data_IF_074275173721
#
_entry.id   IF_074275173721
#
_cell.length_a   1.000
_cell.length_b   1.000
_cell.length_c   1.000
_cell.angle_alpha   90.00
_cell.angle_beta   90.00
_cell.angle_gamma   90.00
#
_symmetry.space_group_name_H-M   'P 1'
#
loop_
_entity.id
_entity.type
_entity.pdbx_description
1 polymer ?
#
# COMPACT_ATOMS: atom_id res chain seq x y z
N UNK A 1 2.41 2.81 -5.14
CA UNK A 1 1.66 1.25 -5.89
C UNK A 1 2.89 1.20 -6.93
N UNK A 2 3.35 0.02 -7.11
CA UNK A 2 4.64 -0.34 -8.40
C UNK A 2 3.39 -0.54 -9.88
N UNK A 3 3.28 0.55 -10.55
CA UNK A 3 3.26 0.39 -11.76
C UNK A 3 2.83 -0.56 -12.40
N UNK A 4 4.68 -1.22 -12.65
CA UNK A 4 5.10 -2.37 -13.02
C UNK A 4 4.07 -3.41 -12.57
N UNK A 5 3.82 -3.75 -11.62
CA UNK A 5 3.62 -4.96 -10.95
C UNK A 5 1.82 -4.53 -11.04
N UNK A 6 1.32 -3.54 -11.49
CA UNK A 6 -0.38 -3.56 -11.25
C UNK A 6 -0.37 -3.35 -13.05
N UNK A 7 0.26 -3.27 -13.60
CA UNK A 7 0.21 -3.35 -15.60
C UNK A 7 0.26 -4.87 -15.73
N UNK A 8 1.21 -5.52 -14.75
CA UNK A 8 1.39 -7.22 -15.53
C UNK A 8 0.41 -7.87 -14.69
N UNK A 9 -0.28 -7.57 -13.23
CA UNK A 9 -2.25 -8.23 -13.27
C UNK A 9 -3.00 -7.60 -14.33
N UNK A 10 -2.87 -6.09 -14.33
CA UNK A 10 -4.02 -6.32 -15.42
C UNK A 10 -3.86 -7.11 -16.40
N UNK A 11 -2.37 -6.83 -17.41
CA UNK A 11 -1.90 -7.99 -18.27
C UNK A 11 -2.07 -9.52 -18.49
N UNK A 12 -1.97 -9.96 -17.43
CA UNK A 12 -2.66 -11.51 -16.65
C UNK A 12 -4.23 -11.39 -16.74
N UNK A 13 -4.70 -10.75 -16.09
CA UNK A 13 -6.49 -11.05 -16.28
C UNK A 13 -6.46 -10.51 -17.41
N UNK A 14 -6.22 -9.91 -18.52
CA UNK A 14 -6.91 -9.83 -19.87
C UNK A 14 -6.26 -10.76 -20.86
N UNK A 15 -5.31 -11.21 -20.65
CA UNK A 15 -4.76 -12.63 -20.96
C UNK A 15 -5.83 -13.96 -20.40
N UNK A 16 -5.90 -13.92 -19.35
CA UNK A 16 -7.01 -15.15 -18.75
C UNK A 16 -8.01 -15.16 -19.09
N UNK A 17 -9.25 -13.80 -19.31
CA UNK A 17 -9.72 -13.96 -19.96
C UNK A 17 -10.38 -14.25 -21.60
N UNK A 18 -9.43 -13.71 -22.34
CA UNK A 18 -8.95 -14.18 -23.84
C UNK A 18 -8.89 -15.60 -23.98
N UNK A 19 -7.69 -16.68 -23.38
CA UNK A 19 -7.13 -17.92 -23.23
C UNK A 19 -9.12 -18.49 -22.98
N UNK A 20 -9.71 -17.86 -21.62
CA UNK A 20 -10.99 -18.31 -21.58
C UNK A 20 -12.16 -18.69 -22.30
N UNK A 21 -12.16 -17.48 -23.24
CA UNK A 21 -13.21 -17.09 -24.40
C UNK A 21 -12.55 -18.35 -25.53
N UNK A 22 -12.06 -18.56 -25.76
CA UNK A 22 -11.44 -19.56 -26.61
C UNK A 22 -11.54 -21.11 -25.74
N UNK A 23 -11.18 -21.08 -24.87
CA UNK A 23 -11.45 -22.48 -24.50
C UNK A 23 -12.94 -22.41 -24.34
N UNK A 24 -14.05 -21.74 -24.04
CA UNK A 24 -15.41 -22.07 -23.99
C UNK A 24 -15.67 -22.36 -25.61
N UNK A 25 -14.52 -21.76 -26.68
CA UNK A 25 -15.50 -21.91 -28.13
C UNK A 25 -14.82 -23.00 -28.78
N UNK A 26 -13.38 -23.71 -27.82
CA UNK A 26 -13.24 -24.91 -28.61
C UNK A 26 -13.76 -26.26 -27.95
N UNK A 27 -14.36 -25.47 -26.36
CA UNK A 27 -15.62 -26.34 -25.61
C UNK A 27 -16.48 -27.35 -26.17
N UNK A 28 -17.15 -25.89 -26.37
CA UNK A 28 -18.24 -26.12 -27.13
C UNK A 28 -18.87 -27.14 -28.53
N UNK A 29 -17.30 -26.75 -29.59
CA UNK A 29 -17.03 -27.31 -30.92
C UNK A 29 -16.48 -29.20 -30.44
N UNK A 30 -16.16 -29.02 -28.93
CA UNK A 30 -16.10 -30.51 -28.75
C UNK A 30 -17.03 -31.38 -28.26
N UNK A 31 -18.21 -30.36 -27.46
CA UNK A 31 -19.33 -30.99 -27.15
C UNK A 31 -20.46 -31.13 -28.49
N UNK A 32 -20.23 -30.60 -29.87
CA UNK A 32 -20.87 -30.51 -30.77
C UNK A 32 -20.09 -31.79 -31.78
N UNK A 33 -19.11 -31.40 -31.82
CA UNK A 33 -18.27 -32.26 -32.84
C UNK A 33 -17.95 -33.58 -32.91
N UNK A 34 -17.76 -33.78 -31.29
CA UNK A 34 -16.73 -35.12 -30.43
C UNK A 34 -15.07 -34.78 -31.31
N UNK A 35 -14.96 -33.55 -31.07
CA UNK A 35 -13.34 -33.18 -31.05
C UNK A 35 -12.30 -33.19 -30.05
N UNK A 36 -11.39 -33.62 -30.31
CA UNK A 36 -10.51 -33.72 -28.72
C UNK A 36 -10.34 -32.42 -28.06
N UNK A 37 -10.55 -32.77 -26.71
CA UNK A 37 -11.16 -32.26 -25.30
C UNK A 37 -9.40 -31.33 -25.57
N UNK A 38 -9.71 -29.29 -25.48
CA UNK A 38 -8.86 -28.52 -25.35
C UNK A 38 -7.97 -28.59 -24.08
N UNK A 39 -7.17 -29.86 -23.38
CA UNK A 39 -6.27 -29.58 -22.41
C UNK A 39 -5.43 -28.05 -22.18
N UNK A 40 -4.69 -28.11 -23.50
CA UNK A 40 -3.60 -26.97 -23.78
C UNK A 40 -3.84 -25.55 -23.37
N UNK A 41 -5.41 -25.82 -24.11
CA UNK A 41 -6.01 -23.99 -23.59
C UNK A 41 -6.44 -23.75 -21.76
N UNK A 42 -7.30 -25.08 -21.42
CA UNK A 42 -7.35 -24.89 -20.21
C UNK A 42 -6.29 -24.91 -18.80
N UNK A 43 -4.82 -25.45 -19.54
CA UNK A 43 -3.52 -25.57 -18.72
C UNK A 43 -3.59 -24.50 -18.71
N UNK A 44 -3.25 -23.39 -20.02
CA UNK A 44 -2.98 -22.00 -20.12
C UNK A 44 -3.96 -20.89 -19.21
N UNK A 45 -5.14 -21.31 -19.54
CA UNK A 45 -5.94 -20.43 -18.81
C UNK A 45 -5.47 -20.52 -17.01
N UNK A 46 -5.61 -21.78 -16.61
CA UNK A 46 -5.23 -22.07 -15.25
C UNK A 46 -3.70 -21.51 -15.14
N UNK A 47 -2.98 -21.66 -15.56
CA UNK A 47 -1.67 -20.85 -15.34
C UNK A 47 -1.53 -19.35 -15.58
N UNK A 48 -2.21 -18.68 -16.40
CA UNK A 48 -2.42 -17.23 -16.14
C UNK A 48 -3.30 -16.67 -14.58
N UNK A 49 -4.62 -18.02 -14.23
CA UNK A 49 -4.79 -17.24 -13.12
C UNK A 49 -3.75 -17.37 -11.73
N UNK A 50 -3.32 -18.67 -11.83
CA UNK A 50 -2.31 -19.25 -10.57
C UNK A 50 -1.43 -17.79 -10.49
N UNK A 51 -0.79 -17.27 -11.69
CA UNK A 51 0.05 -16.21 -12.09
C UNK A 51 -0.40 -14.99 -11.02
N UNK A 52 -1.99 -14.75 -11.57
CA UNK A 52 -2.49 -13.49 -11.50
C UNK A 52 -2.51 -13.38 -9.26
N UNK A 53 -3.00 -14.95 -8.76
CA UNK A 53 -3.14 -15.12 -7.50
C UNK A 53 -1.47 -14.98 -6.93
N UNK A 54 -0.79 -15.57 -7.20
CA UNK A 54 0.46 -15.38 -6.89
C UNK A 54 0.93 -13.62 -7.23
N UNK A 55 1.12 -13.06 -7.94
CA UNK A 55 1.33 -11.64 -7.93
C UNK A 55 0.23 -10.58 -6.70
N UNK A 56 -0.89 -11.09 -6.52
CA UNK A 56 -1.99 -10.67 -5.48
C UNK A 56 -1.36 -11.04 -3.96
N UNK A 57 -1.09 -12.26 -3.91
CA UNK A 57 -0.33 -12.86 -2.74
C UNK A 57 1.30 -11.99 -2.81
N UNK A 58 1.75 -11.93 -3.78
CA UNK A 58 3.17 -10.95 -3.24
C UNK A 58 3.04 -9.27 -2.64
N UNK A 59 1.84 -8.82 -3.87
CA UNK A 59 1.38 -7.73 -2.95
C UNK A 59 1.06 -7.33 -1.90
N UNK A 60 0.26 -8.27 -1.50
CA UNK A 60 -0.37 -8.36 0.21
C UNK A 60 1.00 -8.37 1.23
N UNK A 61 1.63 -9.65 0.97
CA UNK A 61 2.01 -10.04 2.02
C UNK A 61 3.91 -9.21 1.82
N UNK A 62 4.29 -8.64 0.83
CA UNK A 62 5.52 -8.16 0.56
C UNK A 62 5.65 -6.43 0.43
N UNK A 63 4.49 -6.18 1.14
CA UNK A 63 4.49 -4.30 1.01
C UNK A 63 5.84 -3.94 1.51
N UNK A 64 6.21 -2.73 0.90
CA UNK A 64 7.27 -1.94 1.39
C UNK A 64 6.98 -0.08 1.71
N UNK A 65 7.08 0.53 2.51
CA UNK A 65 6.99 1.91 2.00
C UNK A 65 8.04 2.59 1.36
N UNK A 66 9.12 1.91 0.83
CA UNK A 66 10.16 2.17 -0.38
C UNK A 66 9.34 1.95 -1.69
N UNK A 67 7.84 1.52 -2.00
CA UNK A 67 7.52 1.16 -3.29
C UNK A 67 6.44 2.54 -3.40
N UNK A 68 6.43 3.86 -2.37
CA UNK A 68 5.84 4.72 -2.43
C UNK A 68 6.65 5.70 -3.60
N UNK A 69 6.14 6.46 -4.09
CA UNK A 69 6.80 7.31 -5.55
C UNK A 69 6.91 8.78 -4.56
N UNK A 70 7.87 9.20 -4.57
CA UNK A 70 8.13 10.64 -4.25
C UNK A 70 7.95 11.80 -4.60
N UNK A 71 8.64 11.38 -6.03
CA UNK A 71 8.47 12.45 -7.01
C UNK A 71 6.57 12.81 -7.17
N UNK A 72 5.66 12.64 -6.84
CA UNK A 72 4.12 12.84 -6.87
C UNK A 72 4.05 13.59 -5.57
N UNK A 73 4.92 13.66 -4.34
CA UNK A 73 4.43 13.83 -2.66
C UNK A 73 4.45 15.58 -2.53
N UNK A 74 4.14 15.81 -1.79
CA UNK A 74 3.98 17.65 -1.87
C UNK A 74 4.02 17.86 -0.21
N UNK A 75 4.66 18.11 -0.07
CA UNK A 75 5.37 18.70 2.02
C UNK A 75 3.88 18.63 1.80
N UNK A 76 3.43 18.68 3.18
CA UNK A 76 2.20 19.61 3.99
C UNK A 76 2.87 20.32 5.18
N UNK A 77 3.20 19.94 6.14
CA UNK A 77 3.87 20.73 7.29
C UNK A 77 5.19 21.05 6.96
N UNK A 78 5.46 21.93 8.32
CA UNK A 78 6.79 22.39 8.32
C UNK A 78 7.57 20.87 8.71
N UNK A 79 8.56 21.01 8.81
CA UNK A 79 9.23 19.89 9.39
C UNK A 79 9.38 20.14 11.20
N UNK A 80 9.07 19.19 12.21
CA UNK A 80 8.96 18.99 13.51
C UNK A 80 9.77 18.43 14.35
N UNK A 81 10.72 18.83 15.26
CA UNK A 81 11.79 18.10 16.04
C UNK A 81 11.32 17.62 16.98
N UNK A 82 12.13 16.77 17.70
CA UNK A 82 11.29 16.31 18.86
C UNK A 82 12.46 17.02 19.78
N UNK A 83 12.11 16.66 21.24
CA UNK A 83 12.32 17.92 22.07
C UNK A 83 13.53 18.00 22.39
N UNK A 84 14.19 16.18 22.65
CA UNK A 84 15.65 16.48 22.72
C UNK A 84 16.51 16.67 20.60
N UNK A 85 15.71 16.66 19.96
CA UNK A 85 16.45 16.96 18.65
C UNK A 85 17.23 15.42 17.90
N UNK A 86 16.10 14.29 18.55
CA UNK A 86 16.82 13.21 17.93
C UNK A 86 16.53 12.57 16.58
N UNK A 87 15.32 13.10 16.15
CA UNK A 87 14.36 12.67 15.41
C UNK A 87 13.76 14.00 14.93
N UNK A 88 13.69 13.67 13.78
CA UNK A 88 12.81 14.81 12.44
C UNK A 88 11.60 14.04 12.00
N UNK A 89 10.30 15.08 12.06
CA UNK A 89 9.20 14.67 11.59
C UNK A 89 8.98 15.56 10.61
N UNK A 90 8.03 14.92 9.30
CA UNK A 90 7.92 15.67 8.28
C UNK A 90 6.37 14.80 7.32
N UNK A 91 5.65 15.32 7.40
CA UNK A 91 4.29 14.85 6.50
C UNK A 91 4.35 15.56 4.99
N UNK A 92 3.83 14.80 4.11
CA UNK A 92 3.80 14.78 2.68
C UNK A 92 2.37 14.42 1.99
N UNK A 93 2.06 14.93 1.19
CA UNK A 93 0.51 13.84 0.49
C UNK A 93 0.96 13.63 -0.71
N UNK A 94 0.52 12.62 -0.79
CA UNK A 94 0.54 11.49 -2.22
C UNK A 94 -0.15 11.55 -2.86
N UNK A 95 -0.28 12.12 -3.95
CA UNK A 95 -1.33 11.92 -5.28
C UNK A 95 -0.93 10.70 -5.98
N UNK A 96 -1.96 9.95 -5.75
CA UNK A 96 -2.03 8.70 -6.87
C UNK A 96 -3.55 8.68 -7.98
N UNK A 97 -3.13 7.84 -8.68
CA UNK A 97 -4.64 7.38 -9.57
C UNK A 97 -5.00 8.83 -10.36
N UNK A 98 -4.21 9.52 -10.75
CA UNK A 98 -4.66 10.32 -11.94
C UNK A 98 -5.89 11.67 -11.43
N UNK A 99 -6.80 11.89 -12.46
CA UNK A 99 -8.22 12.52 -12.40
C UNK A 99 -9.05 11.66 -11.63
N UNK A 100 -9.17 10.42 -11.51
CA UNK A 100 -9.78 9.31 -10.77
C UNK A 100 -9.24 9.14 -9.01
N UNK A 101 -8.16 9.77 -9.18
CA UNK A 101 -7.37 9.31 -7.96
C UNK A 101 -7.69 10.02 -6.59
N UNK A 102 -6.91 9.70 -5.65
CA UNK A 102 -6.80 10.68 -4.49
C UNK A 102 -5.55 10.51 -4.10
N UNK A 103 -5.48 10.65 -2.62
CA UNK A 103 -4.51 11.73 -1.64
C UNK A 103 -4.21 11.00 -0.48
N UNK A 104 -3.40 10.08 -0.41
CA UNK A 104 -2.75 9.88 0.72
C UNK A 104 -1.77 11.07 1.62
N UNK A 105 -1.54 10.31 3.35
CA UNK A 105 -0.53 11.46 3.84
C UNK A 105 0.11 10.10 4.14
N UNK A 106 1.38 11.04 4.59
CA UNK A 106 2.85 10.18 4.64
C UNK A 106 3.21 10.97 5.49
N UNK A 107 3.83 10.20 6.68
CA UNK A 107 4.42 10.75 7.59
C UNK A 107 5.90 10.28 7.62
N UNK A 108 7.12 10.44 7.22
CA UNK A 108 8.50 10.41 7.62
C UNK A 108 9.39 10.67 9.14
N UNK A 109 10.02 10.07 9.68
CA UNK A 109 10.62 10.05 10.99
C UNK A 109 12.03 10.23 10.23
N UNK A 110 12.73 10.74 10.38
CA UNK A 110 14.44 11.00 10.32
C UNK A 110 15.05 11.23 11.83
N UNK A 111 15.96 10.01 11.37
CA UNK A 111 17.13 9.67 12.84
C UNK A 111 17.76 10.71 12.85
N UNK A 112 18.16 11.64 13.49
CA UNK A 112 19.28 12.57 13.55
C UNK A 112 20.80 12.41 13.17
N UNK A 113 20.99 11.25 14.37
CA UNK A 113 22.03 10.56 14.08
C UNK A 113 22.70 10.14 13.28
N UNK A 114 21.95 8.86 12.45
CA UNK A 114 22.21 8.13 11.99
C UNK A 114 21.97 8.56 10.02
N UNK A 115 20.99 9.61 10.08
CA UNK A 115 20.65 10.04 8.83
C UNK A 115 19.64 9.35 8.30
N UNK A 116 18.93 7.85 9.26
CA UNK A 116 18.24 7.20 7.80
C UNK A 116 16.34 8.09 8.50
N UNK A 117 15.59 7.65 7.56
CA UNK A 117 14.12 8.37 7.25
C UNK A 117 13.64 6.95 7.23
N UNK A 118 12.63 6.70 7.56
CA UNK A 118 11.57 5.77 7.88
C UNK A 118 9.99 6.16 7.68
N UNK A 119 9.39 5.94 6.89
CA UNK A 119 8.15 5.98 7.39
C UNK A 119 7.20 5.22 8.24
N UNK A 120 6.73 5.77 9.04
CA UNK A 120 5.97 5.51 9.89
C UNK A 120 4.22 5.50 9.57
N UNK A 121 3.82 6.19 9.30
CA UNK A 121 2.56 6.62 8.67
C UNK A 121 1.64 6.49 7.92
N UNK A 122 0.83 5.85 6.79
CA UNK A 122 0.09 6.05 6.05
C UNK A 122 -1.39 6.02 5.60
N UNK A 123 -1.15 7.03 5.49
CA UNK A 123 -3.33 6.56 5.61
C UNK A 123 -3.90 7.67 4.14
N UNK A 124 -5.13 7.53 4.05
CA UNK A 124 -5.71 8.49 2.96
C UNK A 124 -5.98 9.80 3.80
N UNK A 125 -5.49 10.84 2.99
CA UNK A 125 -5.49 12.04 3.50
C UNK A 125 -6.91 12.83 4.16
N UNK A 126 -7.33 13.48 5.06
CA UNK A 126 -8.46 14.27 5.46
C UNK A 126 -7.96 15.66 5.35
N UNK A 127 -8.72 16.80 5.56
CA UNK A 127 -8.54 17.98 5.62
C UNK A 127 -7.43 18.56 6.01
N UNK A 128 -7.42 18.19 7.13
CA UNK A 128 -6.20 18.85 8.18
C UNK A 128 -5.05 17.55 8.74
N UNK A 129 -4.21 18.33 8.63
CA UNK A 129 -2.86 17.18 8.69
C UNK A 129 -1.34 18.19 9.73
N UNK A 130 -1.08 17.62 11.04
CA UNK A 130 -0.55 18.28 11.85
C UNK A 130 -0.07 17.27 12.99
N UNK A 131 1.55 17.27 12.90
CA UNK A 131 2.51 16.48 14.11
C UNK A 131 3.08 17.78 15.22
N UNK A 132 2.75 16.78 16.41
CA UNK A 132 3.10 16.93 17.82
C UNK A 132 4.00 15.94 18.08
N UNK A 133 4.52 16.31 18.56
CA UNK A 133 5.82 15.64 20.07
C UNK A 133 5.38 15.39 21.46
N UNK A 134 5.13 14.15 21.53
CA UNK A 134 4.37 14.02 23.33
C UNK A 134 5.50 14.11 23.78
N UNK A 135 6.73 13.38 23.77
CA UNK A 135 7.83 13.19 23.94
C UNK A 135 8.62 12.90 22.63
N UNK A 136 10.06 12.46 23.60
CA UNK A 136 11.48 12.19 22.70
C UNK A 136 11.27 11.44 21.67
N UNK A 137 10.48 10.47 21.53
CA UNK A 137 10.30 9.19 20.70
C UNK A 137 8.98 8.98 20.57
N UNK A 138 7.58 9.66 20.95
CA UNK A 138 6.33 9.53 20.87
C UNK A 138 5.73 10.51 20.04
N UNK A 139 5.42 10.54 18.56
CA UNK A 139 4.83 11.88 17.75
C UNK A 139 2.89 11.47 17.62
N UNK A 140 2.41 12.16 18.13
CA UNK A 140 0.91 12.35 17.92
C UNK A 140 0.83 12.50 16.04
N UNK A 141 0.42 12.29 15.38
CA UNK A 141 -0.43 12.85 14.29
C UNK A 141 -1.64 12.63 14.15
N UNK A 142 -2.13 14.27 13.51
CA UNK A 142 -3.59 14.35 13.79
C UNK A 142 -3.94 14.37 11.99
N UNK A 143 -4.56 13.84 11.83
CA UNK A 143 -5.37 13.39 9.90
C UNK A 143 -6.69 13.69 10.30
N UNK A 144 -7.34 15.31 10.08
CA UNK A 144 -8.66 15.40 10.45
C UNK A 144 -9.62 15.84 9.89
N UNK A 145 -10.73 15.56 9.84
CA UNK A 145 -12.12 16.37 8.89
C UNK A 145 -11.93 17.64 9.37
N UNK A 146 -13.10 18.42 9.14
CA UNK A 146 -13.77 19.69 9.50
C UNK A 146 -14.21 19.52 10.57
N UNK A 147 -14.86 18.06 10.99
CA UNK A 147 -15.65 18.16 12.20
C UNK A 147 -14.94 17.66 13.12
N UNK A 148 -13.99 17.60 13.02
CA UNK A 148 -12.61 17.17 14.43
C UNK A 148 -13.19 16.18 15.22
N UNK A 149 -13.16 15.02 14.68
CA UNK A 149 -13.14 13.79 15.96
C UNK A 149 -12.11 13.69 17.16
N UNK A 150 -12.00 13.57 17.87
CA UNK A 150 -10.73 13.13 18.75
C UNK A 150 -10.49 11.97 18.71
N UNK A 151 -11.18 10.51 18.21
CA UNK A 151 -10.10 9.80 17.47
C UNK A 151 -9.66 9.53 16.31
N UNK A 152 -9.33 10.79 15.95
CA UNK A 152 -8.67 10.72 14.65
C UNK A 152 -6.89 11.14 15.04
N UNK A 153 -6.87 10.74 16.15
CA UNK A 153 -5.19 11.34 16.59
C UNK A 153 -4.51 9.80 16.36
N UNK A 154 -3.82 9.37 15.80
CA UNK A 154 -3.03 8.67 15.88
C UNK A 154 -1.49 8.69 16.70
N UNK A 155 -1.28 8.22 18.29
CA UNK A 155 0.05 8.47 18.48
C UNK A 155 0.65 7.31 18.32
N UNK A 156 2.14 7.34 18.33
CA UNK A 156 3.02 6.23 17.08
C UNK A 156 4.76 6.63 18.17
N UNK A 157 5.16 4.92 18.69
CA UNK A 157 6.42 5.17 19.53
C UNK A 157 7.09 5.22 17.82
N UNK A 158 7.83 6.48 17.70
CA UNK A 158 8.67 6.27 16.35
C UNK A 158 9.77 5.50 16.00
N UNK A 159 10.28 4.73 16.90
CA UNK A 159 11.39 3.68 16.65
C UNK A 159 10.30 2.30 16.34
N UNK A 160 9.17 1.73 16.78
CA UNK A 160 8.78 0.66 17.12
C UNK A 160 7.23 0.49 16.45
N UNK A 161 6.84 1.46 16.10
CA UNK A 161 5.55 1.24 15.76
C UNK A 161 5.09 1.98 14.17
N UNK A 162 4.04 1.11 13.67
CA UNK A 162 3.97 2.57 12.45
C UNK A 162 2.22 2.08 11.97
N UNK A 163 1.21 2.63 11.64
CA UNK A 163 0.41 2.95 11.13
C UNK A 163 0.43 2.60 9.28
N UNK A 164 -0.99 2.07 9.31
CA UNK A 164 -1.43 1.60 7.74
C UNK A 164 -2.81 1.60 7.95
N UNK A 165 -3.90 2.85 7.37
CA UNK A 165 -5.11 2.58 7.52
C UNK A 165 -5.99 1.29 6.73
N UNK A 166 -5.20 0.79 5.71
CA UNK A 166 -5.86 -0.61 4.94
C UNK A 166 -4.96 -1.90 5.31
N UNK A 167 -4.57 -1.47 6.48
CA UNK A 167 -3.87 -3.15 7.31
C UNK A 167 -2.77 -3.69 6.14
N UNK A 168 -2.80 -2.83 4.73
CA UNK A 168 -1.24 -3.70 4.08
C UNK A 168 0.08 -3.61 4.41
N UNK A 169 0.30 -2.76 5.74
CA UNK A 169 1.72 -2.65 6.43
C UNK A 169 1.90 -3.90 7.13
N UNK A 170 0.50 -3.62 7.58
CA UNK A 170 0.52 -4.87 9.60
C UNK A 170 0.44 -6.47 8.36
N UNK A 171 0.31 -6.75 7.33
CA UNK A 171 0.27 -8.08 7.02
C UNK A 171 1.96 -8.48 5.99
N UNK A 172 2.72 -7.24 5.80
CA UNK A 172 3.74 -7.47 5.28
C UNK A 172 4.65 -8.09 6.42
N UNK A 173 5.37 -9.07 5.67
CA UNK A 173 6.53 -9.70 6.37
C UNK A 173 7.86 -9.30 6.70
N UNK A 174 7.52 -8.09 6.01
CA UNK A 174 8.90 -7.62 5.46
C UNK A 174 8.85 -6.57 6.84
N UNK A 175 7.99 -5.63 7.13
CA UNK A 175 7.70 -4.99 8.09
C UNK A 175 7.37 -5.36 9.33
N UNK A 176 6.89 -6.24 9.55
CA UNK A 176 6.96 -7.28 11.04
C UNK A 176 8.05 -7.42 11.38
N UNK A 177 9.39 -7.38 10.51
CA UNK A 177 10.53 -7.43 10.97
C UNK A 177 11.39 -6.18 11.78
N UNK A 178 10.96 -4.93 10.70
CA UNK A 178 11.51 -3.87 11.51
C UNK A 178 11.00 -3.20 12.45
N UNK A 179 9.57 -3.42 12.59
CA UNK A 179 8.36 -3.00 13.52
C UNK A 179 7.89 -3.89 14.41
N UNK A 180 7.54 -3.56 15.94
CA UNK A 180 7.29 -4.66 16.88
C UNK A 180 5.26 -4.09 16.66
N UNK A 181 5.33 -3.00 16.22
CA UNK A 181 3.46 -2.74 16.69
C UNK A 181 3.21 -2.21 14.80
N UNK A 182 1.90 -2.64 14.56
CA UNK A 182 1.30 -2.24 13.54
C UNK A 182 0.13 -1.47 13.57
N UNK A 183 -0.97 -0.47 13.40
CA UNK A 183 -1.68 -0.28 13.69
C UNK A 183 -2.45 -0.30 12.26
N UNK A 184 -3.96 -0.04 12.46
CA UNK A 184 -4.36 0.00 11.14
C UNK A 184 -6.30 0.21 11.48
N UNK A 185 -6.78 0.79 11.06
CA UNK A 185 -8.49 0.82 10.98
C UNK A 185 -8.74 -0.17 11.37
N UNK A 186 -9.86 -0.37 12.72
CA UNK A 186 -10.56 -1.29 12.55
C UNK A 186 -11.85 -1.12 11.74
N UNK A 187 -12.55 -1.96 10.64
CA UNK A 187 -13.31 -1.47 10.12
C UNK A 187 -14.70 -2.21 10.78
#
# INVERSE_FOLDING_TARGET
MNLLINGLALLTVLLAMLFFLIFLGLFALYIANKKAFPKRMLITFASCVALFLALMVYNQYFFTFDRIDKAHTQQVARPVESPNGAFTAEAFYEFYGGVLGGVNVIVEVTDNKNVETKIIYYAEAKAFVSLVWRDDETLAIYNEDYNRNPNDEVVLNVSNEIYHDRGLACQSVLLRKKFKTCYEDNK
#
